data_IF_322260771787
#
_entry.id   IF_322260771787
#
_cell.length_a   1.000
_cell.length_b   1.000
_cell.length_c   1.000
_cell.angle_alpha   90.00
_cell.angle_beta   90.00
_cell.angle_gamma   90.00
#
_symmetry.space_group_name_H-M   'P 1'
#
loop_
_entity.id
_entity.type
_entity.pdbx_description
1 polymer ?
#
# COMPACT_ATOMS: atom_id res chain seq x y z
N UNK A 1 -4.86 60.14 44.47
CA UNK A 1 -4.47 60.29 43.20
C UNK A 1 -4.62 58.92 42.51
N UNK A 2 -6.24 58.78 42.45
CA UNK A 2 -6.36 59.08 41.03
C UNK A 2 -6.50 57.99 40.04
N UNK A 3 -7.27 57.13 39.37
CA UNK A 3 -8.39 56.51 39.34
C UNK A 3 -8.63 55.26 38.95
N UNK A 4 -9.98 54.75 39.47
CA UNK A 4 -10.42 53.40 38.98
C UNK A 4 -10.76 53.38 37.46
N UNK A 5 -11.47 51.60 36.64
CA UNK A 5 -12.25 51.03 36.81
C UNK A 5 -11.79 49.80 36.04
N UNK A 6 -11.81 48.49 37.00
CA UNK A 6 -13.25 47.14 35.90
C UNK A 6 -12.89 46.71 34.83
N UNK A 7 -12.86 45.64 34.55
CA UNK A 7 -13.27 44.84 34.78
C UNK A 7 -13.10 43.39 33.82
N UNK A 8 -13.32 42.04 34.39
CA UNK A 8 -13.20 41.14 34.05
C UNK A 8 -12.86 40.61 32.54
N UNK A 9 -12.18 39.30 32.73
CA UNK A 9 -11.79 38.65 31.29
C UNK A 9 -12.32 36.76 31.89
N UNK A 10 -13.32 36.34 31.47
CA UNK A 10 -13.67 35.16 31.05
C UNK A 10 -12.74 34.44 29.88
N UNK A 11 -12.31 33.40 29.75
CA UNK A 11 -11.93 32.60 28.38
C UNK A 11 -12.57 31.45 28.35
N UNK A 12 -13.37 31.54 26.98
CA UNK A 12 -13.65 30.37 26.37
C UNK A 12 -13.92 30.32 24.84
N UNK A 13 -13.77 29.38 24.19
CA UNK A 13 -13.87 28.87 23.27
C UNK A 13 -13.97 29.10 21.84
N UNK A 14 -12.73 28.62 21.26
CA UNK A 14 -12.78 27.85 19.69
C UNK A 14 -13.65 28.32 19.08
N UNK A 15 -13.68 28.95 17.70
CA UNK A 15 -14.26 28.50 16.69
C UNK A 15 -13.63 28.81 15.56
N UNK A 16 -13.17 27.43 14.22
CA UNK A 16 -12.32 27.95 13.30
C UNK A 16 -13.26 28.74 12.06
N UNK A 17 -12.27 29.31 11.19
CA UNK A 17 -12.27 29.64 9.75
C UNK A 17 -10.99 29.80 9.03
N UNK A 18 -11.42 28.86 7.79
CA UNK A 18 -10.71 29.23 6.56
C UNK A 18 -10.19 29.96 6.36
N UNK A 19 -8.92 30.18 5.42
CA UNK A 19 -8.28 31.08 4.51
C UNK A 19 -7.33 30.72 3.28
N UNK A 20 -8.27 30.91 2.22
CA UNK A 20 -7.45 30.75 1.06
C UNK A 20 -7.13 32.00 0.77
N UNK A 21 -6.22 32.33 -0.07
CA UNK A 21 -5.55 33.64 -0.63
C UNK A 21 -3.71 32.89 -2.05
N UNK A 22 -4.00 33.51 -2.64
CA UNK A 22 -3.10 33.66 -3.72
C UNK A 22 -2.21 34.43 -3.98
N UNK A 23 -0.85 34.22 -4.21
CA UNK A 23 0.21 35.13 -4.96
C UNK A 23 1.01 36.27 -4.61
N UNK A 24 2.30 36.19 -4.82
CA UNK A 24 3.16 36.93 -4.74
C UNK A 24 4.54 36.10 -5.43
N UNK A 25 5.30 36.58 -6.85
CA UNK A 25 5.13 38.08 -7.54
C UNK A 25 6.96 38.48 -6.90
N UNK A 26 7.76 37.87 -7.50
CA UNK A 26 9.15 38.57 -8.05
C UNK A 26 9.64 38.55 -9.50
N UNK A 27 9.91 39.39 -9.68
CA UNK A 27 10.84 39.82 -11.44
C UNK A 27 12.41 40.14 -10.76
N UNK A 28 13.30 39.44 -11.94
CA UNK A 28 14.23 40.10 -12.79
C UNK A 28 14.50 40.09 -14.03
N UNK A 29 14.56 41.11 -14.26
CA UNK A 29 14.53 41.39 -15.26
C UNK A 29 16.89 41.54 -16.25
N UNK A 30 16.76 40.55 -17.10
CA UNK A 30 17.89 40.88 -17.83
C UNK A 30 17.66 40.87 -19.39
N UNK A 31 18.01 42.04 -20.28
CA UNK A 31 17.67 42.44 -21.44
C UNK A 31 19.35 41.78 -22.56
N UNK A 32 18.72 41.42 -23.29
CA UNK A 32 19.39 41.62 -24.71
C UNK A 32 19.32 40.33 -25.54
N UNK A 33 18.82 40.53 -26.69
CA UNK A 33 18.71 40.62 -27.80
C UNK A 33 19.56 39.27 -28.58
N UNK A 34 18.61 39.26 -29.80
CA UNK A 34 19.02 38.50 -30.87
C UNK A 34 18.62 36.84 -31.21
N UNK A 35 17.77 36.45 -32.45
CA UNK A 35 17.60 36.68 -33.91
C UNK A 35 16.56 35.27 -33.86
N UNK A 36 15.39 35.60 -34.29
CA UNK A 36 14.81 35.74 -35.70
C UNK A 36 14.64 33.99 -36.18
N UNK A 37 12.89 34.16 -35.61
CA UNK A 37 11.98 33.33 -36.81
C UNK A 37 10.61 33.59 -36.30
N UNK A 38 10.00 34.38 -36.35
CA UNK A 38 8.27 34.61 -35.81
C UNK A 38 8.04 33.92 -37.26
N UNK A 39 7.09 32.95 -36.65
CA UNK A 39 6.19 32.25 -37.75
C UNK A 39 4.51 33.07 -37.55
N UNK A 40 4.14 33.77 -37.82
CA UNK A 40 3.26 34.77 -38.44
C UNK A 40 1.64 33.82 -37.89
N UNK A 41 0.85 33.73 -36.80
CA UNK A 41 -0.41 33.16 -36.39
C UNK A 41 -1.23 34.26 -37.30
N UNK A 42 -1.68 33.37 -38.04
CA UNK A 42 -3.15 34.17 -39.14
C UNK A 42 -4.10 33.94 -38.30
N UNK A 43 -4.57 34.83 -37.68
CA UNK A 43 -5.96 34.86 -37.07
C UNK A 43 -6.83 34.78 -38.30
N UNK A 44 -7.58 33.36 -38.21
CA UNK A 44 -8.69 33.16 -39.16
C UNK A 44 -9.75 33.57 -38.05
N UNK A 45 -10.67 34.07 -37.86
CA UNK A 45 -11.80 34.20 -37.17
C UNK A 45 -13.08 33.53 -37.86
N UNK A 46 -13.30 32.24 -37.44
CA UNK A 46 -14.17 31.59 -37.66
C UNK A 46 -14.45 30.38 -36.63
N UNK A 47 -15.73 30.42 -36.21
CA UNK A 47 -16.88 29.66 -35.45
C UNK A 47 -16.84 28.68 -34.96
N UNK A 48 -16.58 27.70 -33.57
CA UNK A 48 -16.41 26.72 -33.30
C UNK A 48 -15.43 25.70 -33.78
N UNK A 49 -14.16 25.73 -32.37
CA UNK A 49 -13.74 24.35 -31.94
C UNK A 49 -13.72 24.22 -29.96
N UNK A 50 -14.53 23.22 -29.13
CA UNK A 50 -14.34 22.73 -29.05
C UNK A 50 -12.89 22.81 -28.22
N UNK A 51 -12.24 23.37 -27.58
CA UNK A 51 -10.65 22.99 -27.33
C UNK A 51 -10.67 21.27 -26.66
N UNK A 52 -9.78 20.91 -27.32
CA UNK A 52 -9.44 19.11 -26.91
C UNK A 52 -9.39 18.97 -25.27
N UNK A 53 -10.14 18.12 -24.96
CA UNK A 53 -10.08 18.19 -23.56
C UNK A 53 -8.57 17.82 -23.03
N UNK A 54 -8.44 18.13 -22.11
CA UNK A 54 -6.53 18.22 -21.20
C UNK A 54 -6.03 16.97 -21.57
N UNK A 55 -6.64 15.44 -21.75
CA UNK A 55 -5.54 14.66 -22.14
C UNK A 55 -4.71 14.47 -23.35
N UNK A 56 -5.20 15.49 -24.39
CA UNK A 56 -4.00 15.25 -25.67
C UNK A 56 -3.11 16.63 -25.34
N UNK A 57 -2.98 16.88 -23.86
CA UNK A 57 -1.87 18.02 -23.89
C UNK A 57 -0.83 16.88 -22.44
N UNK A 58 -1.07 15.96 -22.52
CA UNK A 58 0.06 15.11 -21.52
C UNK A 58 0.84 14.15 -22.81
N UNK A 59 2.48 14.84 -22.94
CA UNK A 59 3.00 14.16 -23.88
C UNK A 59 3.36 12.34 -23.19
N UNK A 60 3.48 11.74 -22.22
CA UNK A 60 4.12 10.82 -21.62
C UNK A 60 3.32 9.28 -22.17
N UNK A 61 4.15 9.28 -23.30
CA UNK A 61 3.77 7.78 -24.03
C UNK A 61 5.16 6.60 -23.68
N UNK A 62 4.73 5.45 -23.93
CA UNK A 62 6.53 4.30 -23.96
C UNK A 62 5.49 3.76 -25.27
N UNK A 63 6.20 4.21 -26.36
CA UNK A 63 5.89 3.39 -28.06
C UNK A 63 7.09 2.26 -27.65
N UNK A 64 7.12 1.41 -28.60
CA UNK A 64 7.42 0.06 -28.66
C UNK A 64 7.60 -0.53 -30.00
N UNK A 65 8.79 -0.84 -30.27
CA UNK A 65 8.67 -2.07 -31.47
C UNK A 65 7.91 -3.23 -30.88
N UNK A 66 6.93 -4.45 -32.11
CA UNK A 66 6.18 -4.79 -32.02
C UNK A 66 7.17 -6.30 -31.75
N UNK A 67 8.05 -6.22 -32.20
CA UNK A 67 9.49 -7.15 -32.26
C UNK A 67 10.00 -7.38 -31.12
N UNK A 68 10.29 -6.20 -30.11
CA UNK A 68 10.88 -6.27 -28.84
C UNK A 68 9.77 -6.18 -27.41
N UNK A 69 8.56 -6.43 -27.87
CA UNK A 69 7.81 -6.05 -27.10
C UNK A 69 8.21 -7.53 -26.11
N UNK A 70 8.08 -8.91 -26.12
CA UNK A 70 8.08 -9.74 -25.14
C UNK A 70 9.57 -9.33 -24.42
N UNK A 71 10.96 -9.18 -25.29
CA UNK A 71 12.03 -8.50 -24.18
C UNK A 71 11.91 -7.59 -23.12
N UNK A 72 11.18 -6.43 -23.20
CA UNK A 72 10.26 -4.96 -22.79
C UNK A 72 9.77 -5.80 -21.43
N UNK A 73 9.21 -6.81 -21.81
CA UNK A 73 7.82 -7.31 -20.80
C UNK A 73 8.53 -7.71 -19.48
N UNK A 74 10.02 -8.32 -20.44
CA UNK A 74 10.57 -9.63 -19.30
C UNK A 74 10.95 -8.99 -18.64
N UNK A 75 11.96 -7.38 -19.33
CA UNK A 75 12.41 -6.71 -18.47
C UNK A 75 12.14 -5.92 -17.10
N UNK A 76 10.85 -5.29 -17.58
CA UNK A 76 9.91 -4.86 -16.78
C UNK A 76 9.24 -5.63 -15.53
N UNK A 77 8.65 -6.90 -16.01
CA UNK A 77 7.67 -7.61 -15.44
C UNK A 77 8.71 -8.70 -14.66
N UNK A 78 9.95 -9.00 -14.92
CA UNK A 78 10.63 -10.55 -14.53
C UNK A 78 11.67 -10.67 -14.01
N UNK A 79 12.61 -9.30 -14.41
CA UNK A 79 14.18 -9.15 -14.14
C UNK A 79 13.70 -8.00 -12.45
N UNK A 80 12.86 -7.29 -12.57
CA UNK A 80 12.42 -6.17 -10.74
C UNK A 80 12.07 -7.00 -9.67
N UNK A 81 11.29 -7.92 -10.04
CA UNK A 81 10.74 -8.72 -9.29
C UNK A 81 11.59 -10.27 -9.06
N UNK A 82 12.97 -10.62 -9.62
CA UNK A 82 14.20 -11.61 -9.18
C UNK A 82 14.50 -11.59 -7.90
N UNK A 83 14.70 -12.78 -7.00
CA UNK A 83 15.33 -12.61 -6.00
C UNK A 83 16.84 -12.14 -5.82
N UNK A 84 17.00 -11.22 -5.09
CA UNK A 84 18.46 -10.72 -5.39
C UNK A 84 19.38 -12.12 -4.49
N UNK A 85 19.83 -13.35 -5.21
CA UNK A 85 20.78 -14.29 -4.71
C UNK A 85 21.90 -13.45 -4.79
N UNK A 86 22.39 -13.20 -3.53
CA UNK A 86 24.01 -12.52 -3.31
C UNK A 86 24.93 -13.73 -3.21
N UNK A 87 25.33 -14.69 -4.27
CA UNK A 87 25.82 -15.62 -4.19
C UNK A 87 27.23 -15.57 -3.95
N UNK A 88 27.78 -14.29 -3.86
CA UNK A 88 29.31 -13.65 -4.00
C UNK A 88 28.87 -12.30 -3.56
N UNK A 89 29.44 -11.52 -2.12
CA UNK A 89 29.45 -10.34 -1.69
C UNK A 89 29.89 -9.39 -2.55
N UNK A 90 30.17 -8.62 -3.70
CA UNK A 90 30.63 -7.86 -4.53
C UNK A 90 29.36 -7.32 -4.90
N UNK A 91 28.80 -5.98 -4.41
CA UNK A 91 28.06 -5.21 -4.80
C UNK A 91 28.11 -4.23 -5.98
N UNK A 92 28.25 -4.88 -7.73
CA UNK A 92 28.26 -4.66 -8.48
C UNK A 92 26.23 -3.99 -8.80
N UNK A 93 26.53 -2.82 -7.21
CA UNK A 93 24.97 -2.23 -7.51
C UNK A 93 25.24 -0.85 -8.35
N UNK A 94 25.91 -0.97 -9.15
CA UNK A 94 26.44 0.28 -10.27
C UNK A 94 25.42 0.18 -11.81
N UNK A 95 25.01 -1.11 -12.37
CA UNK A 95 24.79 -1.12 -13.40
C UNK A 95 23.28 -2.21 -14.30
N UNK A 96 22.84 -2.30 -13.04
CA UNK A 96 21.21 -3.12 -13.21
C UNK A 96 20.39 -1.43 -13.80
N UNK A 97 20.09 -1.49 -15.24
CA UNK A 97 19.14 -0.52 -15.45
C UNK A 97 17.95 -0.31 -14.76
N UNK A 98 17.41 0.20 -13.91
CA UNK A 98 16.23 0.64 -12.82
C UNK A 98 15.09 1.32 -14.32
N UNK A 99 14.17 1.05 -14.42
CA UNK A 99 13.20 1.57 -15.00
C UNK A 99 12.58 2.61 -14.35
N UNK A 100 13.28 3.83 -14.81
CA UNK A 100 12.63 5.53 -14.38
C UNK A 100 11.25 5.34 -13.74
N UNK A 101 10.74 4.95 -14.32
CA UNK A 101 8.68 5.55 -14.89
C UNK A 101 8.47 4.33 -13.58
N UNK A 102 9.13 2.98 -13.33
CA UNK A 102 8.49 1.63 -12.52
C UNK A 102 7.59 0.97 -13.64
N UNK A 103 7.99 -0.19 -13.43
CA UNK A 103 6.71 -1.18 -14.29
C UNK A 103 5.54 -0.88 -14.82
N UNK A 104 4.15 -0.41 -13.14
CA UNK A 104 3.18 -0.07 -14.07
C UNK A 104 2.88 1.42 -14.60
N UNK A 105 3.43 2.31 -14.03
CA UNK A 105 3.48 3.33 -14.90
C UNK A 105 3.98 3.25 -16.85
N UNK A 106 4.88 2.61 -16.63
CA UNK A 106 5.64 1.74 -18.13
C UNK A 106 4.62 1.82 -18.96
N UNK A 107 3.92 0.41 -18.42
CA UNK A 107 2.37 -0.34 -19.30
C UNK A 107 1.84 0.17 -19.41
N UNK A 108 1.30 1.38 -18.90
CA UNK A 108 -0.01 2.03 -18.94
C UNK A 108 0.61 2.94 -20.03
N UNK A 109 1.44 3.76 -19.57
CA UNK A 109 1.36 4.54 -20.85
C UNK A 109 1.90 3.95 -22.33
N UNK A 110 2.17 2.18 -22.03
CA UNK A 110 2.26 1.47 -23.22
C UNK A 110 0.93 1.24 -24.02
N UNK A 111 -0.06 0.81 -23.19
CA UNK A 111 -1.58 1.34 -23.38
C UNK A 111 -1.91 2.23 -24.06
N UNK A 112 -1.90 3.81 -23.47
CA UNK A 112 -1.78 4.28 -23.92
C UNK A 112 -1.13 5.44 -25.48
N UNK A 113 -0.32 4.87 -25.67
CA UNK A 113 0.43 5.10 -26.80
C UNK A 113 -0.34 3.94 -28.28
N UNK A 114 -0.82 2.70 -27.70
CA UNK A 114 -1.80 2.25 -28.40
C UNK A 114 -2.84 2.92 -28.99
N UNK A 115 -3.74 3.40 -27.68
CA UNK A 115 -5.03 4.32 -28.50
C UNK A 115 -4.49 5.49 -29.35
N UNK A 116 -2.94 6.16 -29.03
CA UNK A 116 -2.94 7.43 -29.63
C UNK A 116 -2.62 7.03 -31.31
N UNK A 117 -1.85 6.07 -31.09
CA UNK A 117 -1.20 4.89 -32.65
C UNK A 117 -2.48 4.90 -33.45
N UNK A 118 -3.73 4.01 -32.82
CA UNK A 118 -5.10 4.19 -33.26
C UNK A 118 -5.77 5.35 -33.80
N UNK A 119 -5.81 6.36 -32.96
CA UNK A 119 -6.24 7.51 -32.95
C UNK A 119 -5.87 8.51 -34.36
N UNK A 120 -4.63 8.38 -34.59
CA UNK A 120 -3.88 8.91 -35.62
C UNK A 120 -3.93 8.19 -37.23
N UNK A 121 -4.07 6.58 -36.94
CA UNK A 121 -4.79 5.97 -38.17
C UNK A 121 -6.33 6.19 -38.64
N UNK A 122 -6.71 6.51 -37.64
CA UNK A 122 -8.46 6.44 -37.95
C UNK A 122 -8.76 8.18 -38.48
N UNK A 123 -7.90 9.20 -38.26
CA UNK A 123 -7.85 10.55 -38.93
C UNK A 123 -7.12 10.27 -40.08
N UNK A 124 -6.40 9.42 -40.39
CA UNK A 124 -5.85 9.04 -41.93
C UNK A 124 -7.04 8.17 -42.59
N UNK A 125 -7.94 6.97 -42.09
CA UNK A 125 -9.17 6.80 -43.01
C UNK A 125 -9.71 7.90 -43.18
N UNK A 126 -10.13 8.63 -41.80
CA UNK A 126 -11.47 9.35 -42.41
C UNK A 126 -11.15 10.74 -43.12
N UNK A 127 -10.07 10.92 -43.50
CA UNK A 127 -9.42 11.97 -44.78
C UNK A 127 -10.29 11.27 -45.87
N UNK A 128 -9.93 9.89 -46.31
CA UNK A 128 -10.12 9.07 -47.18
C UNK A 128 -11.57 9.05 -47.45
N UNK A 129 -12.48 9.13 -46.87
CA UNK A 129 -13.86 8.43 -46.72
C UNK A 129 -14.96 9.09 -46.87
N UNK A 130 -16.17 8.11 -48.01
CA UNK A 130 -17.45 8.08 -47.81
C UNK A 130 -18.14 7.96 -46.80
N UNK A 131 -19.84 9.11 -47.22
CA UNK A 131 -20.76 9.30 -46.08
C UNK A 131 -21.42 7.66 -46.58
N UNK A 132 -21.34 6.71 -47.02
CA UNK A 132 -22.12 5.49 -46.97
C UNK A 132 -21.60 4.66 -46.27
N UNK A 133 -19.91 4.41 -45.82
CA UNK A 133 -19.11 3.47 -45.53
C UNK A 133 -18.93 3.99 -44.03
N UNK A 134 -19.71 4.86 -43.39
CA UNK A 134 -18.85 5.60 -41.58
C UNK A 134 -19.14 4.72 -40.66
N UNK A 135 -20.46 4.11 -40.77
CA UNK A 135 -20.69 3.11 -39.28
C UNK A 135 -19.51 1.30 -39.59
N UNK A 136 -19.45 1.33 -40.91
CA UNK A 136 -19.01 0.19 -41.29
C UNK A 136 -17.23 0.34 -40.84
N UNK A 137 -16.53 1.56 -40.93
CA UNK A 137 -15.23 1.51 -40.83
C UNK A 137 -14.83 1.94 -39.47
N UNK A 138 -15.98 2.73 -38.67
CA UNK A 138 -16.12 2.78 -36.70
C UNK A 138 -16.18 1.60 -36.24
N UNK A 139 -16.71 0.35 -36.94
CA UNK A 139 -16.66 -0.66 -36.43
C UNK A 139 -15.56 -1.08 -36.50
N UNK A 140 -14.72 -1.06 -37.54
CA UNK A 140 -13.24 -1.89 -38.01
C UNK A 140 -12.01 -1.16 -37.56
N UNK A 141 -12.23 -0.12 -36.99
CA UNK A 141 -11.14 0.98 -36.11
C UNK A 141 -11.21 0.54 -34.67
N UNK A 142 -12.74 0.32 -34.56
CA UNK A 142 -12.75 0.21 -32.91
C UNK A 142 -12.19 -1.58 -32.80
N UNK A 143 -12.94 -2.69 -33.14
CA UNK A 143 -12.18 -3.99 -33.26
C UNK A 143 -10.76 -4.37 -33.16
N UNK A 144 -9.58 -3.34 -33.92
CA UNK A 144 -8.16 -2.93 -34.20
C UNK A 144 -7.86 -2.58 -32.67
N UNK A 145 -8.79 -1.63 -32.01
CA UNK A 145 -8.04 -0.76 -31.00
C UNK A 145 -8.27 -1.47 -29.88
N UNK A 146 -9.22 -1.96 -29.50
CA UNK A 146 -9.71 -3.35 -29.00
C UNK A 146 -8.51 -4.64 -29.07
N UNK A 147 -8.73 -5.16 -30.05
CA UNK A 147 -7.09 -6.15 -30.64
C UNK A 147 -6.02 -5.87 -29.91
N UNK A 148 -5.75 -4.81 -30.24
CA UNK A 148 -4.17 -4.25 -30.29
C UNK A 148 -4.50 -4.12 -28.43
N UNK A 149 -5.11 -3.44 -27.87
CA UNK A 149 -5.02 -3.63 -26.28
C UNK A 149 -5.14 -4.33 -25.55
N UNK A 150 -5.66 -5.56 -26.02
CA UNK A 150 -6.11 -7.29 -25.48
C UNK A 150 -4.73 -8.14 -25.94
N UNK A 151 -4.32 -7.74 -26.63
CA UNK A 151 -3.05 -8.75 -27.13
C UNK A 151 -1.80 -8.07 -26.44
N UNK A 152 -1.85 -7.21 -25.56
CA UNK A 152 -0.83 -6.19 -24.85
C UNK A 152 -1.30 -6.62 -23.25
N UNK A 153 -2.00 -6.05 -23.23
CA UNK A 153 -3.07 -6.61 -21.79
C UNK A 153 -2.89 -8.18 -21.39
N UNK A 154 -2.94 -9.44 -22.17
CA UNK A 154 -2.87 -11.08 -21.86
C UNK A 154 -1.27 -10.64 -21.96
N UNK A 155 -0.58 -10.05 -22.56
CA UNK A 155 0.81 -10.67 -22.30
C UNK A 155 1.55 -10.07 -21.20
N UNK A 156 1.07 -8.91 -20.47
CA UNK A 156 1.10 -8.52 -19.00
C UNK A 156 0.83 -9.30 -17.93
N UNK A 157 -0.58 -9.40 -18.05
CA UNK A 157 -0.73 -10.40 -17.19
C UNK A 157 -0.43 -12.21 -16.71
N UNK A 158 0.29 -12.76 -18.21
CA UNK A 158 0.16 -13.53 -17.97
C UNK A 158 1.59 -13.85 -17.41
N UNK A 159 3.35 -12.83 -17.50
CA UNK A 159 3.78 -12.20 -17.19
C UNK A 159 3.70 -11.96 -15.30
N UNK A 160 2.56 -11.44 -14.83
CA UNK A 160 2.22 -10.91 -13.60
C UNK A 160 1.99 -12.81 -13.20
N UNK A 161 1.12 -13.07 -13.51
CA UNK A 161 1.01 -15.08 -13.23
C UNK A 161 1.95 -16.00 -12.96
N UNK A 162 3.19 -15.49 -13.90
CA UNK A 162 4.29 -16.48 -13.75
C UNK A 162 5.28 -15.72 -12.29
N UNK A 163 5.02 -14.20 -12.39
CA UNK A 163 5.46 -13.65 -10.98
C UNK A 163 5.07 -14.25 -9.73
N UNK A 164 3.23 -14.58 -9.67
CA UNK A 164 2.83 -14.48 -8.15
C UNK A 164 3.31 -16.00 -8.19
N UNK A 165 3.63 -17.06 -9.10
CA UNK A 165 3.18 -18.71 -8.85
C UNK A 165 4.78 -18.42 -8.55
N UNK A 166 6.01 -17.82 -8.91
CA UNK A 166 7.24 -18.02 -8.12
C UNK A 166 7.30 -17.44 -7.01
N UNK A 167 6.34 -16.24 -6.39
CA UNK A 167 6.20 -16.31 -4.79
C UNK A 167 5.47 -17.33 -4.06
N UNK A 168 4.99 -17.84 -4.92
CA UNK A 168 3.92 -19.08 -3.66
C UNK A 168 4.74 -19.99 -3.70
N UNK A 169 5.55 -20.52 -5.50
CA UNK A 169 7.19 -21.97 -4.44
C UNK A 169 7.76 -21.18 -3.23
N UNK A 170 8.66 -20.11 -3.59
CA UNK A 170 9.40 -19.64 -3.00
C UNK A 170 8.67 -19.84 -1.35
N UNK A 171 7.72 -19.58 -1.00
CA UNK A 171 7.04 -19.60 0.40
C UNK A 171 7.80 -20.94 0.91
N UNK A 172 7.84 -21.95 0.11
CA UNK A 172 7.31 -23.16 0.81
C UNK A 172 8.80 -23.87 1.07
N UNK A 173 9.71 -22.85 0.33
CA UNK A 173 11.32 -23.75 0.41
C UNK A 173 12.01 -22.47 1.17
N UNK A 174 11.32 -21.67 1.46
CA UNK A 174 12.58 -20.65 2.77
C UNK A 174 12.77 -20.97 3.98
N UNK A 175 14.06 -21.37 4.48
CA UNK A 175 14.34 -21.35 6.25
C UNK A 175 15.04 -20.56 6.70
N UNK A 176 16.24 -19.81 6.16
CA UNK A 176 16.80 -18.46 6.34
C UNK A 176 16.12 -17.57 6.05
N UNK A 177 16.49 -16.36 7.30
CA UNK A 177 15.68 -14.77 7.36
C UNK A 177 15.70 -13.64 6.45
N UNK A 178 16.82 -14.19 6.19
CA UNK A 178 17.82 -13.32 4.62
C UNK A 178 16.48 -13.86 3.76
N UNK A 179 16.15 -15.11 3.35
CA UNK A 179 15.37 -15.27 2.23
C UNK A 179 13.77 -14.66 2.35
N UNK A 180 13.25 -14.74 4.06
CA UNK A 180 12.33 -14.30 4.40
C UNK A 180 11.67 -12.68 4.04
N UNK A 181 13.35 -12.35 4.40
CA UNK A 181 13.19 -10.41 4.01
C UNK A 181 13.22 -10.35 2.65
N UNK A 182 14.12 -11.05 2.00
CA UNK A 182 13.80 -10.99 0.77
C UNK A 182 12.45 -10.91 -0.11
N UNK A 183 11.92 -12.16 0.31
CA UNK A 183 10.66 -12.40 -0.32
C UNK A 183 9.75 -11.01 0.16
N UNK A 184 9.52 -10.96 1.26
CA UNK A 184 8.97 -9.74 1.81
C UNK A 184 9.29 -8.38 0.98
N UNK A 185 10.32 -7.97 0.96
CA UNK A 185 10.72 -6.88 -0.39
C UNK A 185 10.15 -6.79 -1.75
N UNK A 186 10.32 -8.66 -2.19
CA UNK A 186 9.76 -8.63 -3.90
C UNK A 186 8.43 -9.10 -3.44
N UNK A 187 7.58 -9.55 -2.49
CA UNK A 187 6.16 -9.33 -2.84
C UNK A 187 5.55 -8.03 -2.54
N UNK A 188 6.15 -7.17 -1.81
CA UNK A 188 6.11 -5.81 -1.24
C UNK A 188 6.01 -5.07 -2.75
N UNK A 189 7.28 -5.46 -3.52
CA UNK A 189 7.19 -4.49 -5.07
C UNK A 189 6.56 -5.13 -5.86
N UNK A 190 6.08 -6.24 -5.86
CA UNK A 190 5.06 -6.71 -6.71
C UNK A 190 3.57 -6.23 -6.35
N UNK A 191 3.27 -6.05 -5.11
CA UNK A 191 2.37 -5.29 -4.78
C UNK A 191 1.83 -4.54 -4.80
N UNK A 192 2.80 -3.05 -4.83
CA UNK A 192 3.10 -2.04 -5.25
C UNK A 192 2.25 -1.94 -6.49
N UNK A 193 3.15 -2.36 -7.61
CA UNK A 193 3.08 -2.48 -9.02
C UNK A 193 1.91 -2.79 -9.70
N UNK A 194 1.63 -4.09 -9.08
CA UNK A 194 0.44 -4.80 -9.81
C UNK A 194 -1.21 -3.80 -8.97
N UNK A 195 -0.91 -3.50 -8.19
CA UNK A 195 -2.24 -2.48 -7.70
C UNK A 195 -2.19 -1.20 -8.19
N UNK A 196 -1.15 -0.94 -8.04
CA UNK A 196 -1.27 0.62 -9.38
C UNK A 196 -1.18 0.51 -10.71
N UNK A 197 -1.36 -0.29 -11.42
CA UNK A 197 -1.49 -0.71 -12.48
C UNK A 197 -2.92 -0.77 -12.71
N UNK A 198 -3.64 -1.91 -11.71
CA UNK A 198 -5.21 -1.99 -11.41
C UNK A 198 -6.09 -0.68 -11.49
N UNK A 199 -5.26 -0.18 -10.52
CA UNK A 199 -5.58 1.66 -10.23
C UNK A 199 -5.85 2.14 -11.79
N UNK A 200 -4.72 2.35 -12.51
CA UNK A 200 -4.26 3.14 -13.55
C UNK A 200 -5.30 2.53 -14.57
N UNK A 201 -5.50 1.51 -14.83
CA UNK A 201 -6.73 1.03 -16.14
C UNK A 201 -8.13 0.57 -15.59
N UNK A 202 -7.91 0.93 -14.17
CA UNK A 202 -10.23 0.80 -13.58
C UNK A 202 -10.42 2.23 -13.54
N UNK A 203 -9.62 3.17 -13.45
CA UNK A 203 -9.83 4.80 -13.36
C UNK A 203 -9.72 5.36 -14.98
N UNK A 204 -9.02 4.76 -16.09
CA UNK A 204 -8.85 5.78 -16.86
C UNK A 204 -10.33 5.24 -17.43
N UNK A 205 -11.08 6.22 -17.70
CA UNK A 205 -12.42 6.09 -18.40
C UNK A 205 -12.72 5.74 -20.09
N UNK A 206 -11.27 6.55 -20.47
CA UNK A 206 -11.39 5.99 -22.24
C UNK A 206 -10.81 4.90 -22.32
N UNK A 207 -9.87 4.12 -21.66
CA UNK A 207 -9.57 2.81 -21.83
C UNK A 207 -11.43 2.23 -21.58
N UNK A 208 -11.74 2.37 -20.61
CA UNK A 208 -12.45 1.61 -20.07
C UNK A 208 -13.87 1.93 -21.62
N UNK A 209 -13.97 2.86 -21.76
CA UNK A 209 -15.47 3.33 -23.23
C UNK A 209 -14.65 2.67 -24.40
N UNK A 210 -13.78 1.79 -24.29
CA UNK A 210 -13.53 1.64 -25.80
C UNK A 210 -13.96 0.08 -25.51
N UNK A 211 -14.28 -0.94 -24.65
CA UNK A 211 -14.64 -2.36 -24.33
C UNK A 211 -16.45 -1.90 -24.06
N UNK A 212 -16.93 -0.97 -23.81
CA UNK A 212 -18.09 -0.46 -23.39
C UNK A 212 -19.73 -1.06 -24.34
N UNK A 213 -20.02 -2.08 -24.41
CA UNK A 213 -21.07 -2.00 -25.34
C UNK A 213 -21.84 -1.10 -25.85
N UNK A 214 -21.74 -0.72 -26.99
CA UNK A 214 -22.45 0.59 -27.90
C UNK A 214 -24.06 0.02 -28.43
N UNK A 215 -24.63 0.89 -28.10
CA UNK A 215 -25.87 0.40 -28.20
C UNK A 215 -26.02 0.19 -30.04
N UNK A 216 -25.36 -0.63 -31.00
CA UNK A 216 -25.68 -0.94 -32.46
C UNK A 216 -24.66 -1.83 -32.60
N UNK A 217 -24.26 -2.61 -31.50
CA UNK A 217 -23.29 -4.39 -32.04
C UNK A 217 -23.85 -5.02 -31.22
N UNK A 218 -25.04 -6.12 -31.73
CA UNK A 218 -25.49 -7.50 -30.99
C UNK A 218 -24.30 -8.71 -31.15
N UNK A 219 -23.72 -8.93 -31.96
CA UNK A 219 -22.98 -10.30 -32.16
C UNK A 219 -21.16 -10.22 -32.39
N UNK A 220 -20.71 -8.82 -31.95
CA UNK A 220 -19.30 -9.16 -31.72
C UNK A 220 -18.53 -8.22 -30.61
N UNK A 221 -19.40 -7.51 -30.25
CA UNK A 221 -19.00 -6.43 -29.00
C UNK A 221 -18.93 -7.11 -27.93
N UNK A 222 -19.37 -7.89 -27.41
CA UNK A 222 -19.33 -8.32 -25.97
C UNK A 222 -18.98 -9.18 -25.59
N UNK A 223 -17.98 -10.10 -26.59
CA UNK A 223 -17.21 -10.94 -26.31
C UNK A 223 -15.68 -10.12 -26.11
N UNK A 224 -15.34 -9.19 -26.75
CA UNK A 224 -14.22 -8.44 -26.62
C UNK A 224 -13.93 -7.79 -25.38
N UNK A 225 -15.55 -6.94 -24.82
CA UNK A 225 -15.88 -6.56 -23.44
C UNK A 225 -15.91 -6.98 -22.22
N UNK A 226 -16.58 -8.12 -22.06
CA UNK A 226 -15.93 -9.23 -21.49
C UNK A 226 -14.52 -10.02 -21.52
N UNK A 227 -13.88 -10.04 -22.53
CA UNK A 227 -12.78 -10.36 -21.88
C UNK A 227 -11.49 -9.67 -21.37
N UNK A 228 -11.93 -8.14 -21.64
CA UNK A 228 -11.21 -7.01 -21.02
C UNK A 228 -11.43 -7.07 -19.63
N UNK A 229 -12.93 -7.04 -19.06
CA UNK A 229 -13.44 -7.15 -17.90
C UNK A 229 -12.52 -8.05 -17.23
N UNK A 230 -12.82 -9.35 -18.03
CA UNK A 230 -12.13 -10.47 -17.14
C UNK A 230 -10.55 -10.84 -17.02
N UNK A 231 -9.43 -10.06 -18.12
CA UNK A 231 -8.12 -9.31 -17.35
C UNK A 231 -8.24 -8.59 -16.82
N UNK A 232 -8.97 -7.63 -16.15
CA UNK A 232 -9.17 -6.92 -15.08
C UNK A 232 -9.41 -7.22 -13.62
N UNK A 233 -10.33 -8.43 -13.63
CA UNK A 233 -10.78 -9.00 -12.49
C UNK A 233 -9.70 -9.75 -12.66
N UNK A 234 -9.18 -10.81 -13.43
CA UNK A 234 -7.55 -11.41 -13.01
C UNK A 234 -6.71 -10.66 -12.23
N UNK A 235 -6.02 -9.36 -13.10
CA UNK A 235 -5.74 -8.45 -11.72
C UNK A 235 -5.47 -8.00 -10.66
N UNK A 236 -7.45 -7.86 -10.22
CA UNK A 236 -7.30 -7.64 -9.15
C UNK A 236 -7.04 -9.01 -8.04
N UNK A 237 -7.36 -10.15 -8.37
CA UNK A 237 -7.30 -11.89 -8.20
C UNK A 237 -5.57 -11.75 -7.96
N UNK A 238 -5.00 -11.03 -9.15
CA UNK A 238 -3.27 -11.40 -8.65
C UNK A 238 -3.18 -10.23 -7.32
N UNK A 239 -3.56 -9.21 -7.19
CA UNK A 239 -3.01 -8.53 -6.30
C UNK A 239 -3.46 -9.56 -4.61
N UNK A 240 -5.05 -9.61 -4.75
CA UNK A 240 -5.16 -10.66 -3.81
C UNK A 240 -4.15 -11.70 -3.21
N UNK A 241 -3.84 -12.19 -4.16
CA UNK A 241 -2.86 -13.42 -4.22
C UNK A 241 -1.65 -13.23 -3.28
N UNK A 242 -1.12 -11.45 -3.84
CA UNK A 242 0.59 -11.55 -3.59
C UNK A 242 0.14 -10.43 -2.30
N UNK A 243 -1.01 -10.46 -2.35
CA UNK A 243 -1.40 -9.53 -0.88
C UNK A 243 -1.08 -10.94 0.73
N UNK A 244 -2.07 -11.63 0.07
CA UNK A 244 -1.99 -12.94 1.32
C UNK A 244 -0.45 -13.79 1.39
N UNK A 245 0.16 -13.76 0.02
CA UNK A 245 1.49 -14.58 0.30
C UNK A 245 2.44 -13.61 1.30
N UNK A 246 2.47 -11.89 0.92
CA UNK A 246 2.95 -10.96 1.64
C UNK A 246 2.73 -10.70 2.93
N UNK A 247 1.67 -11.02 3.52
CA UNK A 247 0.71 -11.21 4.34
C UNK A 247 1.20 -12.53 5.75
N UNK A 248 1.55 -13.34 4.95
CA UNK A 248 2.08 -14.71 4.87
C UNK A 248 3.45 -14.60 5.30
N UNK A 249 4.45 -14.11 4.43
CA UNK A 249 5.68 -13.86 4.68
C UNK A 249 6.27 -13.09 5.82
N UNK A 250 5.54 -11.91 6.10
CA UNK A 250 5.69 -10.89 7.02
C UNK A 250 5.56 -11.57 8.51
N UNK A 251 4.51 -12.26 8.78
CA UNK A 251 3.62 -13.02 9.62
C UNK A 251 5.14 -14.07 10.16
N UNK A 252 5.47 -14.73 9.08
CA UNK A 252 6.31 -15.42 9.35
C UNK A 252 7.73 -15.26 9.64
N UNK A 253 8.16 -13.64 9.53
CA UNK A 253 9.65 -12.84 10.21
C UNK A 253 9.00 -12.55 11.86
N UNK A 254 7.42 -12.01 11.85
CA UNK A 254 7.69 -11.81 13.19
C UNK A 254 7.60 -13.21 14.12
N UNK A 255 7.12 -14.43 13.48
CA UNK A 255 7.40 -15.60 13.89
C UNK A 255 8.91 -16.25 13.62
N UNK A 256 9.70 -15.93 13.35
CA UNK A 256 11.36 -16.20 12.83
C UNK A 256 11.83 -15.75 14.21
N UNK A 257 12.05 -14.55 14.68
CA UNK A 257 12.79 -14.39 15.92
C UNK A 257 12.43 -14.60 17.07
N UNK A 258 11.13 -15.68 17.39
CA UNK A 258 10.76 -15.61 18.98
C UNK A 258 10.24 -14.18 18.97
N UNK A 259 10.37 -13.03 18.71
CA UNK A 259 10.32 -11.96 19.39
C UNK A 259 9.19 -11.68 20.45
N UNK A 260 8.04 -12.48 20.26
CA UNK A 260 6.76 -12.39 21.02
C UNK A 260 7.24 -13.20 22.45
N UNK A 261 7.71 -14.69 21.96
CA UNK A 261 8.06 -15.75 23.49
C UNK A 261 8.88 -14.20 24.28
N UNK A 262 10.25 -13.80 23.51
CA UNK A 262 11.40 -12.84 23.93
C UNK A 262 10.72 -11.84 25.16
N UNK A 263 9.40 -11.52 24.55
CA UNK A 263 8.38 -10.39 25.49
C UNK A 263 8.07 -10.85 26.37
N UNK A 264 7.63 -11.93 25.85
CA UNK A 264 6.90 -13.11 26.94
C UNK A 264 7.18 -13.40 28.31
N UNK A 265 8.50 -13.80 27.84
CA UNK A 265 9.54 -14.01 29.10
C UNK A 265 9.95 -12.85 29.96
N UNK A 266 10.01 -11.84 29.25
CA UNK A 266 10.59 -10.79 29.91
C UNK A 266 9.23 -9.85 30.92
N UNK A 267 8.36 -10.15 30.38
CA UNK A 267 6.90 -9.87 31.49
C UNK A 267 7.04 -11.23 32.33
N UNK A 268 7.15 -12.58 31.96
CA UNK A 268 7.13 -13.30 33.47
C UNK A 268 8.00 -12.86 34.33
N UNK A 269 9.33 -12.78 34.13
CA UNK A 269 10.41 -12.56 34.97
C UNK A 269 9.57 -11.14 35.85
N UNK A 270 9.72 -9.86 35.10
CA UNK A 270 9.01 -8.91 36.15
C UNK A 270 7.92 -8.79 36.89
N UNK A 271 6.94 -9.70 36.67
CA UNK A 271 5.75 -10.26 37.11
C UNK A 271 6.29 -11.01 38.39
N UNK A 272 7.22 -11.83 38.17
CA UNK A 272 7.50 -12.86 39.80
C UNK A 272 8.46 -11.80 40.61
N UNK A 273 9.73 -11.18 39.93
CA UNK A 273 9.97 -10.09 40.70
C UNK A 273 9.14 -9.24 42.06
N UNK A 274 7.90 -8.82 41.48
CA UNK A 274 7.46 -7.76 41.59
C UNK A 274 6.54 -8.63 42.70
N UNK A 275 5.90 -9.72 42.50
CA UNK A 275 5.58 -11.32 43.88
C UNK A 275 6.16 -11.29 44.85
N UNK A 276 7.97 -11.34 44.49
CA UNK A 276 8.73 -11.51 45.58
C UNK A 276 8.81 -10.69 46.32
N UNK A 277 8.55 -9.17 46.52
CA UNK A 277 9.00 -7.73 46.94
C UNK A 277 7.44 -7.53 47.80
N UNK A 278 6.61 -8.49 47.22
CA UNK A 278 5.28 -7.90 48.02
C UNK A 278 5.25 -8.61 49.05
N UNK A 279 5.94 -9.83 49.18
CA UNK A 279 6.21 -11.49 49.94
C UNK A 279 6.93 -11.26 51.21
N UNK A 280 8.17 -10.45 51.02
CA UNK A 280 8.85 -10.18 51.99
C UNK A 280 9.02 -8.94 52.90
N UNK A 281 7.64 -7.73 52.06
CA UNK A 281 7.36 -6.63 53.25
C UNK A 281 6.15 -6.89 53.39
N UNK A 282 6.48 -7.34 55.10
CA UNK A 282 5.56 -7.28 56.13
C UNK A 282 5.26 -6.23 57.10
N UNK A 283 5.73 -4.99 56.31
CA UNK A 283 5.35 -3.99 57.09
C UNK A 283 5.31 -2.66 56.27
N UNK A 284 4.18 -1.93 56.09
CA UNK A 284 3.43 -0.70 55.90
C UNK A 284 4.59 0.71 55.96
N UNK A 285 5.64 -0.18 55.01
CA UNK A 285 6.03 1.08 54.58
C UNK A 285 6.25 1.42 53.01
N UNK A 286 5.52 3.01 52.66
CA UNK A 286 5.19 3.16 51.37
C UNK A 286 6.83 3.06 50.77
N UNK A 287 7.21 2.48 50.56
CA UNK A 287 8.67 2.04 49.39
C UNK A 287 8.08 2.71 48.10
N UNK A 288 8.12 3.60 47.41
CA UNK A 288 8.28 4.37 46.29
C UNK A 288 9.11 3.37 45.43
N UNK A 289 8.37 2.95 44.64
CA UNK A 289 8.96 1.51 43.59
C UNK A 289 10.17 2.87 42.75
N UNK A 290 11.16 2.57 42.99
CA UNK A 290 12.20 3.84 42.03
C UNK A 290 12.70 2.32 41.31
N UNK A 291 12.25 1.54 41.02
CA UNK A 291 13.09 0.49 40.13
C UNK A 291 12.36 1.34 38.00
N UNK A 292 13.47 2.35 38.43
CA UNK A 292 13.37 3.31 37.45
C UNK A 292 13.88 2.84 35.61
N UNK A 293 13.83 1.07 35.79
CA UNK A 293 14.08 0.22 34.61
C UNK A 293 12.30 0.72 34.11
N UNK A 294 11.98 1.72 33.47
CA UNK A 294 10.88 2.14 33.05
C UNK A 294 10.72 1.15 31.35
N UNK A 295 9.48 0.71 31.44
CA UNK A 295 9.61 -0.57 30.37
C UNK A 295 9.57 0.47 28.80
N UNK A 296 9.81 1.66 29.12
CA UNK A 296 10.64 2.80 28.01
C UNK A 296 12.11 2.25 27.33
N UNK A 297 12.65 2.34 28.39
CA UNK A 297 14.11 1.85 27.96
C UNK A 297 14.87 0.57 27.63
N UNK A 298 13.95 -0.68 27.58
CA UNK A 298 14.06 -2.10 27.46
C UNK A 298 14.04 -2.07 25.32
N UNK A 299 14.72 -2.66 25.02
CA UNK A 299 14.53 -2.86 23.48
C UNK A 299 13.51 -3.57 23.27
N UNK A 300 12.43 -3.45 22.40
CA UNK A 300 11.20 -4.48 22.22
C UNK A 300 11.06 -4.74 21.22
N UNK A 301 11.73 -6.30 20.94
CA UNK A 301 11.83 -7.11 19.88
C UNK A 301 10.76 -7.73 18.99
N UNK A 302 9.62 -6.65 19.25
CA UNK A 302 8.36 -6.77 18.41
C UNK A 302 8.16 -5.59 18.13
N UNK A 303 8.36 -4.46 18.45
CA UNK A 303 8.30 -2.67 17.97
C UNK A 303 9.56 -2.68 17.02
N UNK A 304 10.52 -3.33 17.19
CA UNK A 304 11.66 -3.38 16.12
C UNK A 304 11.43 -4.35 14.62
N UNK A 305 10.96 -5.00 14.79
CA UNK A 305 10.45 -6.07 14.01
C UNK A 305 9.34 -5.20 13.19
N UNK A 306 8.36 -4.99 13.69
CA UNK A 306 7.35 -4.20 12.91
C UNK A 306 7.76 -2.95 12.07
N UNK A 307 8.68 -1.97 12.95
CA UNK A 307 9.38 -1.25 12.12
C UNK A 307 10.14 -1.57 10.87
N UNK A 308 10.90 -2.88 11.29
CA UNK A 308 11.74 -3.54 10.09
C UNK A 308 10.53 -3.56 8.63
N UNK A 309 9.43 -4.69 9.14
CA UNK A 309 8.39 -4.30 8.43
C UNK A 309 7.90 -3.39 7.71
N UNK A 310 7.83 -2.80 7.96
CA UNK A 310 6.82 -0.91 7.72
C UNK A 310 7.96 -0.57 6.68
N UNK A 311 9.62 -0.30 7.49
CA UNK A 311 10.50 -0.14 6.43
C UNK A 311 10.47 -0.54 5.14
N UNK A 312 10.15 -2.03 4.72
CA UNK A 312 10.43 -2.57 4.08
C UNK A 312 8.97 -1.60 3.11
N UNK A 313 8.06 -1.96 3.49
CA UNK A 313 6.27 -1.76 2.85
C UNK A 313 6.92 -0.29 2.45
N UNK A 314 7.24 0.82 3.17
CA UNK A 314 7.78 1.89 2.83
C UNK A 314 8.72 2.39 1.83
N UNK A 315 9.47 1.25 1.83
CA UNK A 315 11.02 1.63 0.51
C UNK A 315 10.43 1.01 -0.74
N UNK A 316 9.47 0.24 -0.98
CA UNK A 316 8.53 -0.03 -2.32
C UNK A 316 7.00 0.33 -2.17
N UNK A 317 6.88 1.71 -1.59
CA UNK A 317 5.76 2.32 -1.94
C UNK A 317 4.79 1.92 -1.83
N UNK A 318 4.39 1.10 -1.24
CA UNK A 318 3.11 -0.26 -1.12
C UNK A 318 2.39 0.84 -0.92
N UNK A 319 0.93 0.99 -1.29
CA UNK A 319 -0.41 1.61 -1.30
C UNK A 319 -1.12 1.65 0.61
N UNK A 320 -0.68 3.06 1.09
CA UNK A 320 -1.53 3.30 2.67
C UNK A 320 -2.36 2.03 2.65
N UNK A 321 -3.32 1.98 1.95
CA UNK A 321 -4.51 1.39 2.30
C UNK A 321 -4.27 -0.29 2.22
N UNK A 322 -3.04 -0.78 1.45
CA UNK A 322 -2.69 -2.39 1.99
C UNK A 322 -1.81 -2.23 3.30
N UNK A 323 -1.27 -1.18 2.87
CA UNK A 323 -0.18 -0.86 4.55
C UNK A 323 -1.07 -1.12 5.93
N UNK A 324 -2.06 -0.63 5.49
CA UNK A 324 -3.40 -0.58 7.46
C UNK A 324 -3.61 -1.48 6.60
N UNK A 325 -4.29 -2.64 5.95
CA UNK A 325 -4.57 -3.75 6.13
C UNK A 325 -3.45 -4.79 6.79
N UNK A 326 -2.25 -4.85 5.92
CA UNK A 326 -1.14 -6.23 6.80
C UNK A 326 -1.21 -5.92 7.66
N UNK A 327 -0.84 -4.34 8.36
CA UNK A 327 -0.63 -4.10 9.23
C UNK A 327 -2.13 -4.58 10.69
N UNK A 328 -3.14 -4.56 10.11
CA UNK A 328 -4.22 -5.03 10.99
C UNK A 328 -4.30 -6.49 11.47
N UNK A 329 -4.04 -6.97 10.20
CA UNK A 329 -3.58 -8.58 10.16
C UNK A 329 -2.80 -8.75 11.08
N UNK A 330 -1.69 -8.17 10.88
CA UNK A 330 -0.40 -8.87 11.85
C UNK A 330 -0.69 -8.57 13.18
N UNK A 331 -1.45 -7.25 13.60
CA UNK A 331 -1.37 -7.18 14.88
C UNK A 331 -2.48 -8.18 15.52
N UNK A 332 -3.61 -8.47 14.72
CA UNK A 332 -4.43 -9.45 14.87
C UNK A 332 -3.91 -10.95 15.16
N UNK A 333 -2.69 -11.10 13.91
CA UNK A 333 -1.90 -11.99 14.78
C UNK A 333 -1.01 -12.15 16.25
N UNK A 334 -0.55 -11.06 16.60
CA UNK A 334 0.39 -10.73 17.77
C UNK A 334 -0.79 -10.85 18.68
N UNK A 335 -1.82 -10.25 18.59
CA UNK A 335 -3.23 -10.60 19.55
C UNK A 335 -3.47 -12.05 20.03
N UNK A 336 -3.86 -12.51 18.73
CA UNK A 336 -4.07 -14.26 18.85
C UNK A 336 -3.03 -14.85 19.34
N UNK A 337 -1.66 -14.71 19.82
CA UNK A 337 -0.76 -15.05 20.97
C UNK A 337 -0.41 -15.24 21.40
N UNK A 338 -0.31 -13.67 21.77
CA UNK A 338 -0.39 -13.42 23.12
C UNK A 338 -1.34 -13.75 24.01
N UNK A 339 -2.85 -13.79 23.36
CA UNK A 339 -4.08 -14.34 24.30
C UNK A 339 -3.91 -16.22 24.42
N UNK A 340 -3.07 -16.51 23.63
CA UNK A 340 -3.24 -17.88 23.74
C UNK A 340 -1.77 -17.98 24.61
N UNK A 341 -0.82 -17.58 24.85
CA UNK A 341 0.00 -17.55 25.82
C UNK A 341 -0.54 -17.40 27.42
N UNK A 342 -1.65 -16.90 26.99
CA UNK A 342 -1.87 -16.23 28.60
C UNK A 342 -3.23 -17.77 28.85
N UNK A 343 -3.70 -18.32 28.01
CA UNK A 343 -4.27 -19.60 28.13
C UNK A 343 -3.46 -20.62 28.52
N UNK A 344 -2.33 -20.95 28.15
CA UNK A 344 -1.19 -21.91 27.97
C UNK A 344 -0.67 -21.93 29.53
N UNK A 345 -0.89 -20.61 30.33
CA UNK A 345 -0.07 -20.59 31.34
C UNK A 345 -0.81 -19.24 32.60
N UNK A 346 -1.90 -20.19 33.11
CA UNK A 346 -2.98 -19.50 33.70
C UNK A 346 -2.02 -18.72 34.93
N UNK A 347 -0.96 -18.88 34.99
CA UNK A 347 0.13 -18.17 35.90
C UNK A 347 0.50 -16.55 35.91
N UNK A 348 0.05 -16.36 34.62
CA UNK A 348 0.34 -14.99 33.76
C UNK A 348 -1.08 -14.36 33.92
N UNK A 349 -2.06 -14.93 34.10
CA UNK A 349 -3.49 -14.47 34.32
C UNK A 349 -3.43 -13.59 35.96
N UNK A 350 -2.94 -12.51 35.96
CA UNK A 350 -2.40 -11.89 37.43
C UNK A 350 -2.73 -9.98 36.95
N UNK A 351 -2.69 -9.74 38.04
CA UNK A 351 -2.93 -8.36 37.86
C UNK A 351 -1.15 -7.72 37.53
N UNK A 352 -0.49 -8.15 37.83
CA UNK A 352 1.25 -7.19 37.78
C UNK A 352 1.11 -7.68 35.80
N UNK A 353 0.81 -9.10 35.33
CA UNK A 353 0.81 -9.55 34.00
C UNK A 353 -0.28 -8.22 33.26
N UNK A 354 -1.71 -7.94 33.56
CA UNK A 354 -2.21 -7.21 33.08
C UNK A 354 -1.45 -5.92 33.15
N UNK A 355 -1.17 -5.25 33.72
CA UNK A 355 -0.37 -3.85 33.83
C UNK A 355 0.95 -3.76 33.21
N UNK A 356 1.47 -5.01 32.99
CA UNK A 356 3.00 -4.68 31.84
C UNK A 356 2.15 -5.04 30.34
N UNK A 357 0.89 -5.87 30.41
CA UNK A 357 0.57 -5.54 28.63
C UNK A 357 -0.44 -4.68 28.82
N UNK A 358 -0.88 -4.07 29.47
CA UNK A 358 -1.54 -2.58 29.16
C UNK A 358 -0.05 -1.61 28.87
N UNK A 359 0.42 -1.43 29.80
CA UNK A 359 1.58 -0.30 29.22
C UNK A 359 2.54 -0.71 28.12
N UNK A 360 2.79 -1.71 27.88
CA UNK A 360 3.42 -2.06 26.41
C UNK A 360 2.24 -1.72 25.38
N UNK A 361 0.88 -2.14 25.46
CA UNK A 361 -0.18 -1.24 24.66
C UNK A 361 0.12 -0.15 24.10
N UNK A 362 0.25 0.67 25.17
CA UNK A 362 -0.65 1.83 25.69
C UNK A 362 0.67 3.15 24.70
N UNK A 363 1.70 2.58 26.19
CA UNK A 363 2.74 3.22 26.21
C UNK A 363 3.87 3.13 25.07
N UNK A 364 4.21 2.10 24.15
CA UNK A 364 4.96 1.41 23.41
C UNK A 364 3.69 1.23 22.09
N UNK A 365 3.23 0.54 22.32
CA UNK A 365 2.83 0.15 20.97
C UNK A 365 1.89 1.18 20.14
N UNK A 366 0.97 1.94 21.00
CA UNK A 366 0.03 3.31 20.28
C UNK A 366 1.01 4.04 19.94
N UNK A 367 2.10 4.55 20.90
CA UNK A 367 3.48 5.86 20.82
C UNK A 367 4.08 5.27 19.01
N UNK A 368 4.37 4.22 18.91
CA UNK A 368 4.94 3.71 17.94
C UNK A 368 3.87 3.83 16.27
N UNK A 369 2.34 3.49 16.88
CA UNK A 369 1.79 3.12 15.68
C UNK A 369 0.93 4.92 15.57
N UNK A 370 1.11 5.87 16.26
CA UNK A 370 0.25 6.79 15.96
C UNK A 370 0.99 7.94 15.03
N UNK A 371 2.53 7.97 15.12
CA UNK A 371 2.94 8.50 13.47
C UNK A 371 2.89 8.56 12.21
N UNK A 372 2.20 6.35 12.36
CA UNK A 372 2.65 5.81 11.35
C UNK A 372 0.91 5.63 10.62
N UNK A 373 0.01 6.21 11.31
CA UNK A 373 -1.25 6.23 10.57
C UNK A 373 -2.04 4.93 11.56
N UNK A 374 -1.28 4.00 12.13
CA UNK A 374 -1.89 2.92 12.91
C UNK A 374 -2.62 2.95 14.05
N UNK A 375 -2.38 3.48 14.57
CA UNK A 375 -3.49 3.73 15.99
C UNK A 375 -4.57 3.18 15.88
N UNK A 376 -5.73 3.52 15.47
CA UNK A 376 -6.71 3.14 15.18
C UNK A 376 -7.09 1.38 15.14
N UNK A 377 -5.82 1.02 13.96
CA UNK A 377 -5.59 -0.53 14.33
C UNK A 377 -5.54 -1.54 15.87
N UNK A 378 -3.91 -0.46 15.86
CA UNK A 378 -3.91 -1.13 17.77
C UNK A 378 -4.57 -1.11 18.55
N UNK A 379 -5.68 -0.13 18.75
CA UNK A 379 -6.64 0.55 20.06
C UNK A 379 -7.84 -1.04 19.33
N UNK A 380 -7.97 -1.30 18.24
CA UNK A 380 -8.99 -2.23 17.74
C UNK A 380 -8.88 -3.64 18.15
N UNK A 381 -7.50 -4.00 18.01
CA UNK A 381 -7.24 -5.18 17.96
C UNK A 381 -5.95 -5.45 19.11
N UNK A 382 -5.73 -5.05 20.05
CA UNK A 382 -4.91 -4.96 21.33
C UNK A 382 -5.70 -4.42 22.74
N UNK A 383 -5.75 -3.30 22.31
CA UNK A 383 -6.72 -2.97 24.23
C UNK A 383 -7.86 -3.43 24.43
N UNK A 384 -8.21 -4.08 23.79
CA UNK A 384 -9.85 -4.98 24.50
C UNK A 384 -8.54 -5.97 25.52
N UNK A 385 -7.48 -6.72 24.83
CA UNK A 385 -6.85 -7.05 25.83
C UNK A 385 -6.26 -7.06 27.54
N UNK A 386 -6.19 -5.95 26.88
CA UNK A 386 -5.64 -5.64 28.28
C UNK A 386 -6.76 -4.85 29.67
N UNK A 387 -7.76 -4.44 28.83
CA UNK A 387 -8.72 -4.11 29.72
C UNK A 387 -9.29 -5.43 30.83
N UNK A 388 -9.50 -6.68 30.29
CA UNK A 388 -9.93 -7.82 30.70
C UNK A 388 -9.28 -8.15 31.47
N UNK A 389 -7.64 -8.51 31.63
CA UNK A 389 -6.76 -8.62 32.42
C UNK A 389 -6.49 -7.69 33.79
N UNK A 390 -6.91 -6.46 33.80
CA UNK A 390 -6.45 -5.19 35.12
C UNK A 390 -8.32 -5.38 35.78
N UNK A 391 -9.16 -6.29 35.27
CA UNK A 391 -9.92 -6.12 36.04
C UNK A 391 -10.27 -7.86 37.05
N UNK A 392 -10.13 -7.84 38.21
CA UNK A 392 -10.55 -8.74 39.15
C UNK A 392 -11.29 -10.00 39.16
N UNK A 393 -12.03 -10.09 37.35
CA UNK A 393 -12.75 -10.86 37.09
C UNK A 393 -11.82 -11.58 35.92
N UNK A 394 -10.45 -11.78 36.10
CA UNK A 394 -10.15 -11.85 34.83
C UNK A 394 -10.18 -13.60 34.13
N UNK A 395 -11.23 -14.27 35.16
CA UNK A 395 -12.19 -15.64 34.80
C UNK A 395 -12.83 -15.31 34.08
N UNK A 396 -13.62 -14.16 33.50
CA UNK A 396 -14.84 -13.79 32.27
C UNK A 396 -14.38 -13.11 31.36
N UNK A 397 -13.27 -12.29 32.22
CA UNK A 397 -12.32 -11.87 30.31
C UNK A 397 -11.77 -12.92 29.19
N UNK A 398 -11.49 -14.21 29.19
CA UNK A 398 -10.94 -15.57 28.92
C UNK A 398 -12.39 -15.64 27.72
N UNK A 399 -13.07 -15.65 28.21
CA UNK A 399 -14.68 -16.16 27.75
C UNK A 399 -15.51 -15.28 26.89
N UNK A 400 -14.75 -13.76 26.71
CA UNK A 400 -15.61 -12.77 26.13
C UNK A 400 -14.14 -12.35 24.84
N UNK A 401 -13.15 -12.72 25.24
CA UNK A 401 -11.95 -12.44 24.09
C UNK A 401 -12.33 -13.95 23.54
N UNK A 402 -12.38 -15.20 23.71
CA UNK A 402 -12.03 -16.38 23.26
C UNK A 402 -13.87 -16.07 21.91
N UNK A 403 -15.00 -15.65 22.20
CA UNK A 403 -15.99 -15.14 21.68
C UNK A 403 -15.61 -13.98 20.66
N UNK A 404 -15.14 -12.99 20.90
CA UNK A 404 -14.91 -12.34 19.54
C UNK A 404 -13.72 -12.53 19.06
N UNK A 405 -12.76 -13.06 19.30
CA UNK A 405 -11.76 -13.67 18.47
C UNK A 405 -12.28 -14.64 17.48
N UNK A 406 -13.15 -15.66 17.96
CA UNK A 406 -14.19 -16.77 17.15
C UNK A 406 -14.91 -15.77 15.81
N UNK A 407 -15.37 -14.94 16.49
CA UNK A 407 -16.35 -13.93 15.26
C UNK A 407 -15.52 -13.26 14.17
N UNK A 408 -13.80 -12.66 14.44
CA UNK A 408 -13.40 -12.12 13.51
C UNK A 408 -12.80 -13.39 13.18
N UNK A 409 -12.44 -14.77 13.15
CA UNK A 409 -12.46 -15.71 12.29
C UNK A 409 -13.19 -16.09 11.10
N UNK A 410 -14.38 -15.51 10.82
CA UNK A 410 -15.59 -15.70 9.74
C UNK A 410 -14.92 -14.70 8.42
N UNK A 411 -14.06 -13.66 8.33
CA UNK A 411 -13.79 -12.98 7.10
C UNK A 411 -12.35 -13.21 6.55
#
# INVERSE_FOLDING_TARGET
>A
MVARNQSREDSSSSTSQTLSTSGIGTSTKHTDSRSGNTLSVRKNSGSNSSAPPLLDRLPCQLAYAPSSLDALLDWLLLKPFKCRRDEKGVENDQDVPVCPLGPAFSIYLMLRAICRQCDRWEALENKKMTPSTSAELKSKQRIRRQRELLSLFVAVTDRLVSVERQLSEDNINSTSRADLEGRAQQGAAVLSNVSQLLHFISKDADLQRIFQSGEYSKDSGEECGSSWLGLVDRLAELVQSVFNNLLSTLTSLISYKRCLPALVASWDLRASTCRENETEGGEEEEIEITDDTSISDLSDPVLEELTKILGILHANLVNPAFLVQLFARILHYISARLFNSLIEEPVRVSPQWGRLLSEWIFKKLVGWAEPQGLRVAVECYLTRLSQDLNTSKASNAITEILAFNYLQWQF
#
